data_IF_468888613421
#
_entry.id   IF_468888613421
#
_cell.length_a   1.000
_cell.length_b   1.000
_cell.length_c   1.000
_cell.angle_alpha   90.00
_cell.angle_beta   90.00
_cell.angle_gamma   90.00
#
_symmetry.space_group_name_H-M   'P 1'
#
loop_
_entity.id
_entity.type
_entity.pdbx_description
1 polymer ?
#
# COMPACT_ATOMS: atom_id res chain seq x y z
N UNK A 1 -3.89 17.65 -4.81
CA UNK A 1 -5.25 16.60 -4.81
C UNK A 1 -4.90 16.58 -3.27
N UNK A 2 -6.12 15.99 -2.76
CA UNK A 2 -5.94 15.35 -1.25
C UNK A 2 -5.42 13.65 -1.92
N UNK A 3 -5.39 12.88 -0.91
CA UNK A 3 -4.94 11.64 -1.22
C UNK A 3 -6.42 10.93 -0.72
N UNK A 4 -6.42 9.87 -2.12
CA UNK A 4 -7.94 9.56 -1.93
C UNK A 4 -7.81 7.84 -1.81
N UNK A 5 -8.83 6.94 -1.11
CA UNK A 5 -8.53 5.31 -0.86
C UNK A 5 -9.59 4.74 -1.40
N UNK A 6 -9.29 3.50 -2.56
CA UNK A 6 -10.09 2.57 -2.87
C UNK A 6 -10.06 1.67 -2.18
N UNK A 7 -10.67 0.78 -1.64
CA UNK A 7 -11.32 -0.44 -0.72
C UNK A 7 -11.55 -1.77 -1.62
N UNK A 8 -10.57 -3.18 -1.17
CA UNK A 8 -11.28 -4.10 -2.25
C UNK A 8 -10.88 -5.19 -0.81
N UNK A 9 -12.48 -5.18 -0.72
CA UNK A 9 -12.38 -7.35 -0.09
C UNK A 9 -12.86 -8.09 -0.74
N UNK A 10 -11.83 -8.90 -0.37
CA UNK A 10 -12.32 -10.51 -1.12
C UNK A 10 -12.16 -11.33 0.16
N UNK A 11 -13.25 -12.41 0.38
CA UNK A 11 -13.44 -12.98 1.49
C UNK A 11 -14.52 -14.52 0.60
N UNK A 12 -14.28 -15.91 1.38
CA UNK A 12 -14.32 -16.74 0.56
C UNK A 12 -16.13 -17.02 1.41
N UNK A 13 -16.61 -16.63 2.35
CA UNK A 13 -17.30 -16.39 3.11
C UNK A 13 -18.89 -15.64 2.65
N UNK A 14 -17.99 -15.09 1.29
CA UNK A 14 -19.29 -13.60 1.02
C UNK A 14 -19.75 -12.80 1.69
N UNK A 15 -18.81 -12.24 2.98
CA UNK A 15 -18.57 -11.10 3.25
C UNK A 15 -18.62 -10.04 2.03
N UNK A 16 -19.43 -9.18 2.27
CA UNK A 16 -19.09 -8.12 1.36
C UNK A 16 -19.20 -6.32 2.11
N UNK A 17 -19.28 -6.47 3.40
CA UNK A 17 -19.14 -5.24 4.47
C UNK A 17 -17.59 -4.68 4.43
N UNK A 18 -17.27 -3.27 4.48
CA UNK A 18 -15.84 -2.91 5.09
C UNK A 18 -15.60 -3.72 6.11
N UNK A 19 -14.39 -3.95 6.07
CA UNK A 19 -13.65 -4.42 7.16
C UNK A 19 -12.68 -3.15 7.53
N UNK A 20 -11.92 -3.47 8.90
CA UNK A 20 -10.87 -2.04 9.45
C UNK A 20 -9.94 -2.73 9.93
N UNK A 21 -9.88 -3.77 8.87
CA UNK A 21 -8.46 -4.68 8.67
C UNK A 21 -8.24 -4.56 7.23
N UNK A 22 -6.69 -3.92 7.03
CA UNK A 22 -6.00 -4.42 5.79
C UNK A 22 -4.76 -5.37 6.09
N UNK A 23 -5.06 -6.34 5.04
CA UNK A 23 -4.56 -7.02 5.24
C UNK A 23 -2.98 -7.11 3.87
N UNK A 24 -3.12 -6.33 3.01
CA UNK A 24 -2.66 -5.50 1.74
C UNK A 24 -2.79 -4.14 1.39
N UNK A 25 -2.17 -3.42 1.75
CA UNK A 25 -2.30 -1.88 1.20
C UNK A 25 -1.45 -1.27 0.02
N UNK A 26 -1.48 -0.68 -0.74
CA UNK A 26 -1.10 -0.13 -2.31
C UNK A 26 -0.84 1.20 -1.71
N UNK A 27 0.47 1.92 -1.32
CA UNK A 27 0.33 3.64 -0.82
C UNK A 27 0.73 3.99 -2.34
N UNK A 28 0.39 4.93 -2.64
CA UNK A 28 0.54 5.28 -4.20
C UNK A 28 0.88 6.89 -3.65
N UNK A 29 0.71 7.73 -2.48
CA UNK A 29 0.66 9.14 -2.02
C UNK A 29 1.64 9.10 -0.90
N UNK A 30 2.88 9.84 -1.09
CA UNK A 30 3.84 10.16 0.42
C UNK A 30 3.29 10.57 1.57
N UNK A 31 2.54 11.29 1.14
CA UNK A 31 1.31 12.27 2.05
C UNK A 31 0.75 11.42 3.02
N UNK A 32 0.55 10.25 2.75
CA UNK A 32 -0.63 9.07 3.29
C UNK A 32 0.77 8.36 4.28
N UNK A 33 2.08 7.83 3.45
CA UNK A 33 2.16 6.77 4.13
C UNK A 33 2.49 6.23 5.28
N UNK A 34 2.69 7.48 6.14
CA UNK A 34 2.69 6.63 7.64
C UNK A 34 1.24 6.05 8.52
N UNK A 35 0.08 7.21 7.97
CA UNK A 35 -0.81 6.68 8.03
C UNK A 35 -1.43 5.23 7.74
N UNK A 36 -1.34 5.30 6.24
CA UNK A 36 -1.76 4.29 5.14
C UNK A 36 -0.50 2.55 5.82
N UNK A 37 0.76 2.78 6.11
CA UNK A 37 1.28 1.89 6.65
C UNK A 37 1.21 1.38 8.45
N UNK A 38 0.58 2.46 9.06
CA UNK A 38 0.24 2.09 10.35
C UNK A 38 -1.19 1.06 10.27
N UNK A 39 -2.04 1.48 9.40
CA UNK A 39 -3.20 0.79 9.54
C UNK A 39 -3.22 -1.06 8.79
N UNK A 40 -2.19 -1.21 8.35
CA UNK A 40 -1.69 -2.74 7.98
C UNK A 40 -1.54 -3.57 9.34
N UNK A 41 -2.24 -4.67 9.25
CA UNK A 41 -2.19 -6.04 10.26
C UNK A 41 -1.10 -6.26 10.12
N UNK A 42 -0.41 -6.94 11.40
CA UNK A 42 0.83 -7.90 11.79
C UNK A 42 0.95 -8.97 10.38
N UNK A 43 1.62 -9.29 9.79
CA UNK A 43 1.83 -9.97 8.80
C UNK A 43 1.40 -9.93 7.68
N UNK A 44 0.92 -8.52 7.57
CA UNK A 44 0.19 -7.60 6.43
C UNK A 44 1.52 -7.47 5.44
N UNK A 45 0.95 -6.93 4.07
CA UNK A 45 1.70 -6.13 2.76
C UNK A 45 1.92 -5.04 2.71
N UNK A 46 3.14 -3.61 2.42
CA UNK A 46 2.45 -3.09 1.49
C UNK A 46 3.28 -2.81 0.38
N UNK A 47 2.64 -2.63 -0.63
CA UNK A 47 3.32 -2.18 -1.92
C UNK A 47 3.43 -0.59 -1.91
N UNK A 48 4.90 -0.43 -2.26
CA UNK A 48 5.34 1.13 -2.86
C UNK A 48 5.92 1.20 -3.73
N UNK A 49 5.63 2.46 -4.25
CA UNK A 49 6.73 2.76 -5.69
C UNK A 49 7.85 3.31 -5.39
N UNK A 50 8.87 2.05 -5.64
CA UNK A 50 10.48 1.69 -5.33
C UNK A 50 11.09 2.68 -6.24
N UNK A 51 10.54 3.54 -7.33
CA UNK A 51 11.28 4.71 -7.99
C UNK A 51 11.66 5.95 -6.66
N UNK A 52 11.31 5.55 -5.92
CA UNK A 52 11.67 6.81 -4.86
C UNK A 52 12.07 5.76 -3.54
N UNK A 53 12.32 6.13 -2.55
CA UNK A 53 13.01 5.54 -1.78
C UNK A 53 12.14 5.49 -0.32
N UNK A 54 11.73 4.22 0.47
CA UNK A 54 10.85 4.66 1.67
C UNK A 54 11.94 5.23 2.48
N UNK A 55 11.00 5.88 3.55
CA UNK A 55 11.73 6.33 5.05
C UNK A 55 12.33 5.21 5.67
N UNK A 56 13.70 5.05 5.95
CA UNK A 56 13.54 3.79 7.00
C UNK A 56 13.10 3.55 8.43
N UNK A 57 12.31 4.79 8.98
CA UNK A 57 11.20 5.57 10.03
C UNK A 57 10.02 4.84 9.47
N UNK A 58 9.52 4.81 8.57
CA UNK A 58 8.57 4.25 7.79
C UNK A 58 8.33 2.09 7.55
N UNK A 59 9.31 1.64 8.23
CA UNK A 59 9.91 0.49 8.26
C UNK A 59 8.84 -0.10 9.44
N UNK A 60 8.35 -1.51 9.29
CA UNK A 60 7.95 -2.25 10.86
C UNK A 60 8.35 -3.62 10.38
N UNK A 61 9.38 -4.27 11.46
CA UNK A 61 9.72 -5.54 11.26
C UNK A 61 8.52 -6.77 10.97
N UNK A 62 6.83 -6.38 11.33
CA UNK A 62 5.99 -7.16 11.42
C UNK A 62 5.34 -7.14 9.84
N UNK A 63 5.99 -6.23 8.96
CA UNK A 63 5.29 -5.93 7.97
C UNK A 63 6.12 -6.83 6.07
N UNK A 64 5.39 -7.32 5.57
CA UNK A 64 6.32 -7.29 4.50
C UNK A 64 6.33 -6.02 3.03
N UNK A 65 7.07 -5.70 2.78
CA UNK A 65 7.28 -4.24 1.83
C UNK A 65 7.74 -4.85 0.40
N UNK A 66 6.74 -4.23 -0.64
CA UNK A 66 6.91 -4.64 -2.22
C UNK A 66 7.41 -3.86 -2.67
N UNK A 67 8.54 -3.11 -3.26
CA UNK A 67 8.99 -2.10 -3.86
C UNK A 67 8.70 -2.67 -5.20
N UNK A 68 7.52 -1.95 -5.71
CA UNK A 68 7.68 -2.26 -7.26
C UNK A 68 7.59 -0.42 -8.52
N UNK A 69 8.50 -0.40 -9.19
CA UNK A 69 9.11 1.20 -9.83
C UNK A 69 7.30 1.39 -10.95
N UNK A 70 6.25 1.59 -10.07
CA UNK A 70 5.20 1.90 -10.83
C UNK A 70 5.99 3.18 -12.10
N UNK A 71 5.98 4.32 -11.21
CA UNK A 71 6.23 5.46 -11.80
C UNK A 71 7.06 5.43 -13.15
N UNK A 72 8.51 4.38 -13.09
CA UNK A 72 9.28 3.99 -14.33
C UNK A 72 8.45 3.17 -14.79
N UNK A 73 7.54 2.19 -14.55
CA UNK A 73 7.04 1.34 -15.59
C UNK A 73 5.81 2.20 -16.56
N UNK A 74 5.63 3.01 -16.06
CA UNK A 74 4.27 3.95 -16.42
C UNK A 74 4.93 5.07 -17.79
N UNK A 75 6.14 5.48 -17.32
CA UNK A 75 7.46 6.21 -18.45
C UNK A 75 7.32 5.12 -19.61
N UNK A 76 8.11 3.99 -19.56
CA UNK A 76 8.67 3.25 -19.70
C UNK A 76 7.72 3.07 -21.20
N UNK A 77 6.04 2.62 -20.40
CA UNK A 77 5.32 1.68 -20.90
C UNK A 77 4.50 2.62 -21.89
N UNK A 78 3.99 4.03 -21.81
CA UNK A 78 2.95 4.48 -22.13
C UNK A 78 4.38 5.91 -23.21
N UNK A 79 5.40 6.36 -23.15
CA UNK A 79 6.19 7.11 -24.30
C UNK A 79 6.51 6.51 -25.58
#
# INVERSE_FOLDING_TARGET
>A
GLPTWYEVRVNRDGHIARTPRFDLMVTLNPASYEQDIAEVVPGGYVVYDSTWPLDEDLQREDLTFLGVPMGKMCVDGFE
#
